data_IF_851401456909
#
_entry.id   IF_851401456909
#
_cell.length_a   1.000
_cell.length_b   1.000
_cell.length_c   1.000
_cell.angle_alpha   90.00
_cell.angle_beta   90.00
_cell.angle_gamma   90.00
#
_symmetry.space_group_name_H-M   'P 1'
#
loop_
_entity.id
_entity.type
_entity.pdbx_description
1 polymer ?
#
# COMPACT_ATOMS: atom_id res chain seq x y z
N UNK A 1 25.93 -20.69 6.43
CA UNK A 1 25.26 -21.91 7.06
C UNK A 1 25.16 -22.92 6.48
N UNK A 2 24.51 -24.04 6.92
CA UNK A 2 24.42 -25.26 6.16
C UNK A 2 22.89 -25.16 5.87
N UNK A 3 22.39 -25.00 4.57
CA UNK A 3 21.39 -25.08 4.69
C UNK A 3 20.17 -26.33 4.82
N UNK A 4 18.92 -26.04 5.17
CA UNK A 4 18.53 -26.99 6.02
C UNK A 4 18.17 -28.22 4.85
N UNK A 5 18.00 -27.94 3.42
CA UNK A 5 17.19 -28.85 2.76
C UNK A 5 19.10 -30.11 2.44
N UNK A 6 19.76 -29.84 2.79
CA UNK A 6 21.28 -30.64 2.86
C UNK A 6 21.34 -31.07 4.31
N UNK A 7 20.63 -31.50 4.85
CA UNK A 7 20.62 -31.58 6.34
C UNK A 7 20.31 -33.43 6.33
N UNK A 8 21.05 -33.96 7.17
CA UNK A 8 19.99 -35.41 7.24
C UNK A 8 19.05 -35.17 8.04
N UNK A 9 18.18 -36.85 8.11
CA UNK A 9 17.21 -36.74 8.83
C UNK A 9 17.10 -36.73 10.29
N UNK A 10 18.34 -37.30 10.44
CA UNK A 10 18.75 -37.27 11.90
C UNK A 10 19.09 -35.75 12.46
N UNK A 11 19.50 -34.76 11.55
CA UNK A 11 20.39 -33.62 12.22
C UNK A 11 19.11 -32.72 11.80
N UNK A 12 17.99 -33.03 10.79
CA UNK A 12 16.84 -32.08 11.10
C UNK A 12 15.64 -32.88 12.11
N UNK A 13 16.05 -33.95 12.51
CA UNK A 13 15.39 -34.57 14.12
C UNK A 13 15.49 -33.63 15.05
N UNK A 14 17.29 -33.85 15.40
CA UNK A 14 17.63 -33.03 16.74
C UNK A 14 17.62 -31.65 16.16
N UNK A 15 17.35 -31.08 15.48
CA UNK A 15 17.17 -29.44 15.13
C UNK A 15 16.02 -28.84 15.75
N UNK A 16 14.75 -30.30 15.30
CA UNK A 16 13.55 -30.09 15.49
C UNK A 16 13.10 -29.90 17.27
N UNK A 17 14.15 -30.93 17.38
CA UNK A 17 13.67 -30.55 19.22
C UNK A 17 14.17 -29.87 20.27
N UNK A 18 15.17 -29.15 19.30
CA UNK A 18 15.89 -27.81 20.05
C UNK A 18 15.02 -26.83 19.33
N UNK A 19 14.15 -26.56 18.45
CA UNK A 19 13.02 -25.57 18.29
C UNK A 19 11.58 -25.67 18.97
N UNK A 20 11.52 -27.23 18.55
CA UNK A 20 10.39 -27.15 19.54
C UNK A 20 10.59 -26.86 21.19
N UNK A 21 11.94 -27.16 21.86
CA UNK A 21 11.90 -26.31 23.46
C UNK A 21 11.85 -25.20 22.92
N UNK A 22 12.67 -24.25 22.40
CA UNK A 22 12.42 -22.90 22.00
C UNK A 22 10.80 -22.58 22.02
N UNK A 23 10.18 -22.79 21.57
CA UNK A 23 9.26 -22.65 20.82
C UNK A 23 8.15 -22.32 22.05
N UNK A 24 8.17 -23.71 22.91
CA UNK A 24 7.74 -23.82 24.09
C UNK A 24 8.10 -22.98 25.53
N UNK A 25 9.19 -22.77 25.19
CA UNK A 25 9.61 -21.54 26.19
C UNK A 25 9.38 -20.13 25.88
N UNK A 26 9.17 -19.94 24.86
CA UNK A 26 8.34 -18.22 23.99
C UNK A 26 7.03 -18.77 24.30
N UNK A 27 6.21 -19.38 23.95
CA UNK A 27 4.95 -19.74 24.57
C UNK A 27 4.47 -19.99 26.10
N UNK A 28 5.27 -20.18 27.05
CA UNK A 28 5.44 -19.69 28.42
C UNK A 28 5.34 -18.31 28.84
N UNK A 29 5.82 -17.72 27.80
CA UNK A 29 6.44 -16.05 28.45
C UNK A 29 4.86 -15.42 28.24
N UNK A 30 4.05 -15.46 27.16
CA UNK A 30 2.63 -15.22 27.56
C UNK A 30 2.03 -13.58 26.70
N UNK A 31 3.65 -13.93 25.96
CA UNK A 31 3.20 -12.24 25.23
C UNK A 31 1.84 -12.11 23.90
N UNK A 32 2.02 -11.21 24.03
CA UNK A 32 0.93 -9.90 23.35
C UNK A 32 1.25 -8.81 22.62
N UNK A 33 1.59 -9.42 21.89
CA UNK A 33 2.36 -8.62 20.38
C UNK A 33 1.45 -8.42 19.03
N UNK A 34 1.51 -7.19 18.50
CA UNK A 34 0.64 -6.99 17.06
C UNK A 34 1.94 -6.84 15.75
N UNK A 35 2.14 -7.47 15.12
CA UNK A 35 2.97 -6.96 14.11
C UNK A 35 2.38 -7.45 12.88
N UNK A 36 0.86 -7.12 13.13
CA UNK A 36 0.01 -7.44 11.70
C UNK A 36 -0.34 -5.79 11.13
N UNK A 37 -0.66 -4.77 11.67
CA UNK A 37 -0.80 -3.81 11.18
C UNK A 37 0.03 -2.58 10.30
N UNK A 38 0.45 -2.47 9.12
CA UNK A 38 0.89 -1.02 8.67
C UNK A 38 -0.06 0.05 9.18
N UNK A 39 0.16 0.71 10.19
CA UNK A 39 -0.20 1.58 10.86
C UNK A 39 0.58 2.66 11.54
N UNK A 40 0.91 4.29 11.81
CA UNK A 40 1.21 4.85 12.33
C UNK A 40 1.80 4.18 13.74
N UNK A 41 2.96 4.44 14.39
CA UNK A 41 3.05 4.19 15.72
C UNK A 41 2.58 5.04 16.72
N UNK A 42 2.35 5.41 17.75
CA UNK A 42 1.43 6.74 18.42
C UNK A 42 3.12 7.52 18.71
N UNK A 43 4.14 7.43 18.48
CA UNK A 43 5.56 8.39 18.43
C UNK A 43 5.11 8.98 16.76
N UNK A 44 5.04 8.67 16.07
CA UNK A 44 4.55 8.71 14.71
C UNK A 44 3.56 10.25 13.95
N UNK A 45 2.30 9.64 15.41
CA UNK A 45 1.32 10.53 15.64
C UNK A 45 1.44 11.86 16.22
N UNK A 46 2.40 11.21 17.07
CA UNK A 46 2.72 12.42 18.45
C UNK A 46 3.68 13.69 17.47
N UNK A 47 4.47 13.66 16.30
CA UNK A 47 4.86 14.35 15.57
C UNK A 47 3.92 15.21 14.80
N UNK A 48 2.72 14.75 14.38
CA UNK A 48 2.00 15.65 13.88
C UNK A 48 1.11 16.58 14.86
N UNK A 49 1.14 16.32 16.31
CA UNK A 49 0.16 16.91 17.05
C UNK A 49 -0.09 18.38 17.00
N UNK A 50 1.46 19.20 16.82
CA UNK A 50 1.28 20.79 17.05
C UNK A 50 0.05 21.05 15.47
N UNK A 51 -0.24 20.15 14.78
CA UNK A 51 -0.99 20.56 13.44
C UNK A 51 -2.57 20.91 14.14
N UNK A 52 -2.89 20.54 15.64
CA UNK A 52 -4.15 20.43 16.03
C UNK A 52 -3.93 21.99 16.91
N UNK A 53 -2.81 22.79 17.03
CA UNK A 53 -3.03 23.94 17.46
C UNK A 53 -2.30 25.00 16.27
N UNK A 54 -2.91 24.99 15.10
CA UNK A 54 -2.72 25.43 13.84
C UNK A 54 -3.98 26.62 13.26
N UNK A 55 -5.22 26.10 13.96
CA UNK A 55 -6.98 26.80 14.09
C UNK A 55 -7.02 26.51 15.27
N UNK A 56 -7.67 28.08 15.48
CA UNK A 56 -8.39 28.17 16.89
C UNK A 56 -9.52 29.08 16.59
N UNK A 57 -10.08 29.66 17.37
CA UNK A 57 -11.08 30.55 16.74
C UNK A 57 -10.79 32.32 16.39
N UNK A 58 -9.10 32.42 16.79
CA UNK A 58 -8.50 33.67 16.37
C UNK A 58 -7.98 33.55 15.34
N UNK A 59 -8.31 32.30 14.58
CA UNK A 59 -7.61 32.03 13.06
C UNK A 59 -8.54 32.42 11.82
N UNK A 60 -8.00 33.65 10.91
CA UNK A 60 -8.81 33.25 9.45
C UNK A 60 -9.02 31.96 8.86
N UNK A 61 -9.72 32.07 8.88
CA UNK A 61 -10.37 30.15 8.48
C UNK A 61 -11.31 30.88 6.80
N UNK A 62 -10.57 31.62 6.58
CA UNK A 62 -10.57 31.59 5.21
C UNK A 62 -9.92 31.09 4.18
N UNK A 63 -9.89 30.95 3.01
CA UNK A 63 -8.73 30.02 1.80
C UNK A 63 -8.35 31.55 0.95
N UNK A 64 -7.17 30.89 0.36
CA UNK A 64 -6.63 32.42 -0.50
C UNK A 64 -7.88 32.99 -1.49
N UNK A 65 -8.68 32.24 -1.74
CA UNK A 65 -9.52 32.89 -2.43
C UNK A 65 -11.32 33.43 -1.61
N UNK A 66 -10.45 33.85 -0.54
CA UNK A 66 -11.66 34.62 0.48
C UNK A 66 -12.71 33.50 0.77
N UNK A 67 -13.26 32.51 0.51
CA UNK A 67 -14.24 31.29 0.53
C UNK A 67 -14.12 31.05 2.25
N UNK A 68 -14.89 30.80 2.90
CA UNK A 68 -15.24 30.76 4.08
C UNK A 68 -14.73 28.96 4.97
N UNK A 69 -13.92 28.72 5.06
CA UNK A 69 -14.21 27.03 5.24
C UNK A 69 -14.92 26.59 6.06
N UNK A 70 -15.70 27.13 6.82
CA UNK A 70 -16.44 26.52 7.54
C UNK A 70 -18.18 26.81 7.27
N UNK A 71 -18.21 26.91 5.57
CA UNK A 71 -19.50 26.73 5.12
C UNK A 71 -19.13 25.82 3.76
N UNK A 72 -20.16 25.62 3.15
CA UNK A 72 -20.51 24.72 1.83
C UNK A 72 -19.70 25.22 0.83
N UNK A 73 -19.87 24.82 -0.35
CA UNK A 73 -19.08 24.96 -1.79
C UNK A 73 -17.40 24.72 -1.62
N UNK A 74 -17.13 25.11 -3.21
CA UNK A 74 -15.82 24.65 -3.68
C UNK A 74 -15.24 23.12 -3.61
N UNK A 75 -16.66 22.50 -4.38
CA UNK A 75 -16.26 21.25 -4.33
C UNK A 75 -15.01 20.35 -4.96
N UNK A 76 -14.20 20.99 -5.49
CA UNK A 76 -12.89 20.10 -5.73
C UNK A 76 -11.57 20.62 -5.13
N UNK A 77 -11.85 21.22 -3.79
CA UNK A 77 -11.09 21.30 -2.32
C UNK A 77 -10.61 22.85 -2.73
N UNK A 78 -10.56 23.18 -1.38
CA UNK A 78 -9.41 24.48 -1.75
C UNK A 78 -8.40 24.89 -2.39
N UNK A 79 -7.71 25.71 -3.01
CA UNK A 79 -6.49 25.58 -4.00
C UNK A 79 -5.62 25.68 -3.34
N UNK A 80 -5.02 25.76 -2.20
CA UNK A 80 -4.16 25.66 -1.59
C UNK A 80 -3.67 24.29 -0.92
N UNK A 81 -4.85 23.62 -0.87
CA UNK A 81 -4.98 22.27 -0.75
C UNK A 81 -4.57 21.42 -1.90
N UNK A 82 -5.14 21.54 -2.88
CA UNK A 82 -4.71 21.28 -4.54
C UNK A 82 -3.22 21.43 -4.52
N UNK A 83 -2.79 22.86 -4.35
CA UNK A 83 -1.33 22.37 -4.23
C UNK A 83 -0.20 21.88 -3.87
N UNK A 84 -0.40 21.76 -2.79
CA UNK A 84 -0.42 20.61 -1.41
C UNK A 84 -0.34 19.21 -1.94
N UNK A 85 -1.50 19.18 -2.30
CA UNK A 85 -1.55 17.83 -3.08
C UNK A 85 -1.03 17.44 -4.02
N UNK A 86 -1.05 18.03 -5.10
CA UNK A 86 -0.48 18.59 -6.31
C UNK A 86 1.13 18.28 -6.24
N UNK A 87 1.64 19.21 -5.35
CA UNK A 87 3.60 18.89 -4.78
C UNK A 87 3.61 17.12 -4.44
N UNK A 88 3.04 16.87 -3.75
CA UNK A 88 3.36 15.17 -3.13
C UNK A 88 3.40 14.72 -4.15
N UNK A 89 2.05 14.62 -4.87
CA UNK A 89 2.08 13.34 -6.12
C UNK A 89 2.31 13.85 -7.44
N UNK A 90 3.23 14.81 -7.58
CA UNK A 90 3.56 15.32 -8.93
C UNK A 90 3.05 15.91 -10.13
N UNK A 91 1.83 16.12 -9.43
CA UNK A 91 0.72 16.91 -10.36
C UNK A 91 -0.07 18.21 -10.72
N UNK A 92 -0.36 19.03 -11.51
CA UNK A 92 -0.80 20.10 -11.65
C UNK A 92 -2.11 20.18 -11.02
N UNK A 93 -2.48 20.98 -10.07
CA UNK A 93 -3.90 21.21 -9.31
C UNK A 93 -4.78 21.06 -9.79
N UNK A 94 -4.56 21.51 -11.28
CA UNK A 94 -5.81 21.79 -12.08
C UNK A 94 -6.71 20.25 -12.24
N UNK A 95 -5.42 19.20 -11.91
CA UNK A 95 -5.79 17.74 -12.43
C UNK A 95 -6.13 17.14 -11.22
N UNK A 96 -6.31 18.04 -10.02
CA UNK A 96 -7.24 17.29 -8.65
C UNK A 96 -8.19 17.65 -8.35
N UNK A 97 -9.14 16.86 -7.85
CA UNK A 97 -9.71 16.84 -6.94
C UNK A 97 -9.33 16.39 -5.19
N UNK A 98 -10.00 16.89 -4.15
CA UNK A 98 -9.70 16.80 -3.08
C UNK A 98 -10.96 16.05 -2.06
N UNK A 99 -10.76 15.44 -1.56
CA UNK A 99 -11.62 14.27 -0.98
C UNK A 99 -11.71 14.13 0.63
N UNK A 100 -12.67 13.40 1.08
CA UNK A 100 -12.14 12.99 2.13
C UNK A 100 -10.87 12.55 3.23
N UNK A 101 -10.92 12.21 4.37
CA UNK A 101 -9.86 11.11 4.88
C UNK A 101 -8.96 10.47 4.61
N UNK A 102 -9.49 9.72 3.33
CA UNK A 102 -9.13 8.37 3.07
C UNK A 102 -9.02 7.85 1.64
N UNK A 103 -7.92 7.93 0.99
CA UNK A 103 -7.82 7.14 -0.44
C UNK A 103 -8.60 5.70 -0.55
N UNK A 104 -8.73 5.33 0.34
CA UNK A 104 -9.23 4.36 0.21
C UNK A 104 -10.92 4.31 0.20
N UNK A 105 -11.61 5.35 0.71
CA UNK A 105 -13.20 5.70 0.44
C UNK A 105 -13.06 6.02 -1.19
N UNK A 106 -12.08 7.27 -1.57
CA UNK A 106 -12.18 7.34 -3.32
C UNK A 106 -11.98 6.34 -4.05
N UNK A 107 -11.27 5.49 -4.18
CA UNK A 107 -11.10 3.76 -4.77
C UNK A 107 -12.25 3.25 -4.61
N UNK A 108 -12.93 2.93 -3.61
CA UNK A 108 -14.28 2.62 -3.34
C UNK A 108 -15.48 3.12 -4.40
N UNK A 109 -15.99 4.79 -3.95
CA UNK A 109 -16.53 5.57 -5.18
C UNK A 109 -15.94 5.29 -6.41
N UNK A 110 -14.88 5.54 -6.71
CA UNK A 110 -14.59 5.50 -8.11
C UNK A 110 -14.80 4.24 -8.88
N UNK A 111 -14.76 3.12 -7.72
CA UNK A 111 -15.76 1.41 -8.30
C UNK A 111 -16.79 1.51 -9.03
N UNK A 112 -17.07 1.81 -7.65
CA UNK A 112 -18.80 2.01 -7.01
C UNK A 112 -19.85 3.14 -8.50
N UNK A 113 -18.97 3.75 -8.78
CA UNK A 113 -19.63 4.64 -9.74
C UNK A 113 -19.60 4.36 -11.01
N UNK A 114 -18.38 3.51 -11.38
CA UNK A 114 -18.32 2.47 -12.13
C UNK A 114 -19.24 1.46 -12.87
N UNK A 115 -19.87 0.75 -11.70
CA UNK A 115 -20.32 0.09 -11.49
C UNK A 115 -22.20 0.36 -11.93
N UNK A 116 -22.63 1.56 -11.48
CA UNK A 116 -23.73 1.98 -10.92
C UNK A 116 -23.96 2.69 -12.35
N UNK A 117 -23.16 3.87 -13.36
CA UNK A 117 -23.14 4.93 -13.88
C UNK A 117 -21.89 4.68 -15.24
N UNK A 118 -21.13 3.36 -15.02
CA UNK A 118 -20.39 3.15 -16.15
C UNK A 118 -18.96 4.40 -15.92
N UNK A 119 -18.56 4.34 -16.81
CA UNK A 119 -17.09 5.27 -17.23
C UNK A 119 -17.14 6.42 -18.42
N UNK A 120 -17.09 7.58 -18.57
CA UNK A 120 -16.91 8.45 -19.39
C UNK A 120 -18.38 8.04 -20.42
N UNK A 121 -19.61 7.79 -19.78
CA UNK A 121 -20.65 7.53 -21.29
C UNK A 121 -20.69 6.02 -21.57
N UNK A 122 -20.05 5.08 -21.22
CA UNK A 122 -19.64 3.44 -21.51
C UNK A 122 -20.91 3.05 -20.57
N UNK A 123 -21.36 1.89 -20.85
CA UNK A 123 -22.26 0.88 -19.88
C UNK A 123 -21.64 0.67 -18.73
N UNK A 124 -22.54 1.23 -17.55
CA UNK A 124 -22.71 0.86 -15.97
C UNK A 124 -21.68 -1.04 -16.06
N UNK A 125 -20.81 -0.76 -15.33
CA UNK A 125 -20.20 -2.08 -14.97
C UNK A 125 -21.48 -3.50 -14.72
N UNK A 126 -22.17 -3.04 -13.38
CA UNK A 126 -23.12 -3.87 -13.11
C UNK A 126 -24.33 -4.40 -14.58
N UNK A 127 -24.29 -4.02 -15.54
CA UNK A 127 -25.02 -4.04 -16.85
C UNK A 127 -24.22 -5.35 -17.67
N UNK A 128 -23.19 -5.30 -17.44
CA UNK A 128 -22.16 -6.40 -18.27
C UNK A 128 -22.24 -7.95 -17.52
N UNK A 129 -21.96 -8.63 -18.81
CA UNK A 129 -21.92 -10.26 -18.52
C UNK A 129 -20.86 -10.49 -17.63
N UNK A 130 -19.88 -9.68 -17.71
CA UNK A 130 -18.72 -9.77 -16.57
C UNK A 130 -17.56 -8.45 -16.77
N UNK A 131 -17.07 -8.79 -15.57
CA UNK A 131 -16.15 -7.56 -15.63
C UNK A 131 -15.03 -8.08 -14.26
N UNK A 132 -13.53 -7.68 -14.77
CA UNK A 132 -12.39 -8.65 -14.75
C UNK A 132 -11.40 -7.05 -14.14
N UNK A 133 -10.71 -7.50 -13.16
CA UNK A 133 -9.41 -6.70 -13.02
C UNK A 133 -8.40 -7.44 -12.25
N UNK A 134 -6.95 -7.13 -12.80
CA UNK A 134 -5.80 -7.09 -12.85
C UNK A 134 -5.45 -6.65 -11.18
N UNK A 135 -5.03 -7.77 -10.55
CA UNK A 135 -4.49 -7.69 -9.57
C UNK A 135 -2.72 -7.95 -9.23
N UNK A 136 -2.04 -7.11 -9.52
CA UNK A 136 -0.57 -7.80 -9.05
C UNK A 136 -0.64 -8.56 -7.51
N UNK A 137 0.37 -9.35 -8.00
CA UNK A 137 0.73 -10.03 -6.17
C UNK A 137 1.93 -10.55 -5.96
N UNK A 138 1.84 -10.26 -4.72
CA UNK A 138 1.28 -10.25 -3.55
C UNK A 138 1.07 -8.57 -3.92
N UNK A 139 -0.16 -8.53 -2.91
CA UNK A 139 -0.76 -6.93 -3.46
C UNK A 139 -1.14 -6.65 -2.48
N UNK A 140 -2.39 -5.42 -2.01
CA UNK A 140 -2.62 -4.60 -0.79
C UNK A 140 -4.06 -5.27 -0.85
N UNK A 141 -3.96 -5.92 0.41
CA UNK A 141 -5.65 -6.37 0.74
C UNK A 141 -6.95 -5.40 0.25
N UNK A 142 -7.20 -4.69 0.81
CA UNK A 142 -8.20 -3.51 0.94
C UNK A 142 -8.63 -3.19 -0.71
N UNK A 143 -7.69 -3.87 -1.85
CA UNK A 143 -7.64 -3.52 -3.07
C UNK A 143 -8.36 -4.93 -3.31
N UNK A 144 -7.94 -5.98 -3.00
CA UNK A 144 -8.93 -6.88 -3.71
C UNK A 144 -9.88 -6.83 -2.56
N UNK A 145 -10.48 -6.28 -1.57
CA UNK A 145 -12.03 -6.66 -0.76
C UNK A 145 -12.74 -5.57 -2.05
N UNK A 146 -12.13 -4.53 -2.23
CA UNK A 146 -13.25 -3.52 -2.74
C UNK A 146 -13.34 -4.44 -4.12
N UNK A 147 -12.92 -5.02 -5.02
CA UNK A 147 -12.94 -6.05 -6.30
C UNK A 147 -13.93 -7.15 -5.55
N UNK A 148 -13.70 -7.66 -5.07
CA UNK A 148 -14.42 -8.71 -4.02
C UNK A 148 -15.94 -8.90 -4.09
N UNK A 149 -16.25 -7.54 -3.17
CA UNK A 149 -17.47 -6.75 -3.06
C UNK A 149 -18.30 -6.67 -3.62
N UNK A 150 -17.51 -5.96 -5.08
CA UNK A 150 -18.30 -5.19 -6.14
C UNK A 150 -18.81 -6.78 -6.76
N UNK A 151 -18.51 -7.89 -6.64
CA UNK A 151 -18.73 -9.21 -7.28
C UNK A 151 -17.75 -9.12 -9.14
N UNK A 152 -16.78 -8.12 -9.05
CA UNK A 152 -15.48 -8.58 -9.98
C UNK A 152 -14.50 -9.73 -10.11
N UNK A 153 -14.80 -10.15 -10.78
CA UNK A 153 -13.18 -11.39 -11.50
C UNK A 153 -11.80 -10.54 -10.89
N UNK A 154 -11.34 -11.18 -10.13
CA UNK A 154 -9.91 -11.22 -9.87
C UNK A 154 -8.76 -11.90 -10.91
N UNK A 155 -7.53 -11.33 -11.72
CA UNK A 155 -7.10 -12.19 -12.13
C UNK A 155 -5.47 -11.67 -11.80
N UNK A 156 -4.57 -12.80 -11.07
CA UNK A 156 -3.31 -12.90 -10.36
C UNK A 156 -2.29 -12.52 -11.62
N UNK A 157 -1.35 -11.21 -11.19
CA UNK A 157 -0.10 -10.88 -12.29
C UNK A 157 0.98 -11.03 -11.06
N UNK A 158 1.81 -11.60 -11.60
CA UNK A 158 3.04 -11.84 -10.69
C UNK A 158 4.09 -10.78 -10.61
N UNK A 159 4.29 -10.36 -9.70
CA UNK A 159 5.60 -9.02 -9.28
C UNK A 159 6.72 -9.25 -9.52
N UNK A 160 7.27 -8.27 -9.85
CA UNK A 160 8.79 -8.54 -9.95
C UNK A 160 9.48 -7.05 -9.44
N UNK A 161 10.83 -7.21 -8.99
CA UNK A 161 11.28 -5.63 -8.25
C UNK A 161 11.32 -4.40 -9.37
N UNK A 162 10.72 -4.57 -11.02
CA UNK A 162 10.74 -3.87 -11.60
C UNK A 162 9.38 -3.35 -11.58
N UNK A 163 8.16 -4.21 -11.32
CA UNK A 163 6.55 -4.06 -11.10
C UNK A 163 6.12 -5.22 -11.94
N UNK A 164 4.76 -4.74 -11.92
CA UNK A 164 4.13 -6.61 -12.51
C UNK A 164 4.78 -7.33 -13.97
N UNK A 165 4.22 -8.52 -13.99
CA UNK A 165 4.50 -8.95 -15.59
C UNK A 165 3.92 -7.98 -16.25
N UNK A 166 4.61 -7.19 -17.31
CA UNK A 166 3.97 -6.15 -18.13
C UNK A 166 3.65 -7.21 -19.57
N UNK A 167 4.17 -8.11 -19.80
CA UNK A 167 4.11 -9.13 -20.92
C UNK A 167 2.56 -9.78 -20.74
N UNK A 168 2.20 -9.57 -19.37
CA UNK A 168 1.09 -10.54 -19.44
C UNK A 168 -0.21 -9.39 -18.99
N UNK A 169 0.21 -8.41 -18.29
CA UNK A 169 -0.82 -7.48 -18.53
C UNK A 169 -0.95 -6.70 -19.95
N UNK A 170 -0.50 -6.32 -20.88
CA UNK A 170 -0.48 -5.78 -22.39
C UNK A 170 -1.01 -6.74 -22.77
N UNK A 171 -1.06 -8.52 -23.41
CA UNK A 171 -1.51 -9.19 -23.45
C UNK A 171 -3.25 -9.45 -22.87
N UNK A 172 -3.32 -9.90 -21.68
CA UNK A 172 -4.34 -9.64 -21.28
C UNK A 172 -5.12 -8.40 -21.54
N UNK A 173 -5.04 -7.69 -21.49
CA UNK A 173 -5.71 -5.49 -21.31
C UNK A 173 -5.86 -5.41 -22.68
N UNK A 174 -5.20 -6.08 -23.78
CA UNK A 174 -5.63 -5.65 -25.25
C UNK A 174 -6.31 -6.96 -26.15
N UNK A 175 -6.86 -7.99 -25.16
CA UNK A 175 -7.64 -9.04 -25.89
C UNK A 175 -8.65 -9.72 -25.03
N UNK A 176 -8.99 -9.11 -23.77
CA UNK A 176 -10.07 -9.09 -23.18
C UNK A 176 -10.62 -7.92 -22.81
N UNK A 177 -11.82 -7.47 -23.40
CA UNK A 177 -12.56 -6.37 -23.27
C UNK A 177 -13.20 -6.13 -22.06
N UNK A 178 -13.58 -7.40 -20.99
CA UNK A 178 -14.13 -7.66 -19.85
C UNK A 178 -12.79 -7.41 -18.76
N UNK A 179 -11.71 -6.58 -18.97
CA UNK A 179 -10.92 -6.47 -18.16
C UNK A 179 -11.20 -4.77 -17.96
N UNK A 180 -11.71 -4.22 -16.62
CA UNK A 180 -11.97 -3.30 -16.57
C UNK A 180 -10.99 -2.10 -16.05
N UNK A 181 -9.93 -2.80 -15.16
CA UNK A 181 -9.09 -2.27 -14.64
C UNK A 181 -8.09 -2.86 -14.07
N UNK A 182 -6.49 -1.96 -13.20
CA UNK A 182 -5.60 -2.70 -12.74
C UNK A 182 -5.17 -1.85 -11.26
N UNK A 183 -5.27 -2.79 -10.39
CA UNK A 183 -4.68 -2.14 -9.24
C UNK A 183 -3.00 -2.25 -8.96
N UNK A 184 -2.54 -0.97 -8.87
CA UNK A 184 -1.14 -0.39 -8.77
C UNK A 184 -0.70 0.11 -7.30
N UNK A 185 0.06 -0.27 -6.47
CA UNK A 185 0.98 0.43 -6.11
C UNK A 185 2.27 0.69 -6.13
N UNK A 186 2.49 1.52 -7.04
CA UNK A 186 3.54 2.06 -8.07
C UNK A 186 5.37 2.44 -6.82
N UNK A 187 5.00 2.83 -5.62
CA UNK A 187 5.92 3.23 -5.01
C UNK A 187 5.69 2.64 -3.74
N UNK A 188 7.08 2.19 -3.25
CA UNK A 188 6.85 1.14 -2.26
C UNK A 188 6.14 0.48 -1.97
N UNK A 189 5.94 -0.80 -3.17
CA UNK A 189 4.51 -1.46 -3.14
C UNK A 189 4.29 -2.44 -1.88
N UNK A 190 2.99 -2.59 -1.53
CA UNK A 190 2.39 -3.87 -0.59
C UNK A 190 2.18 -5.02 -1.21
N UNK A 191 2.91 -5.95 -0.58
CA UNK A 191 3.77 -5.87 1.01
C UNK A 191 5.33 -5.44 0.44
N UNK A 192 5.68 -5.73 -1.16
CA UNK A 192 7.24 -5.91 -0.97
C UNK A 192 8.45 -4.71 -0.77
N UNK A 193 7.83 -3.46 -1.24
CA UNK A 193 8.60 -2.14 -1.07
C UNK A 193 9.05 -1.81 -2.28
N UNK A 194 8.65 -2.89 -3.08
CA UNK A 194 9.41 -2.74 -4.90
C UNK A 194 8.53 -0.95 -5.11
N UNK A 195 9.59 -0.75 -6.21
CA UNK A 195 9.13 0.51 -6.73
C UNK A 195 8.84 0.40 -8.40
N UNK A 196 8.25 0.55 -9.31
CA UNK A 196 7.87 0.51 -10.28
C UNK A 196 9.07 0.69 -11.42
N UNK A 197 9.65 0.16 -12.27
CA UNK A 197 10.65 0.77 -13.08
C UNK A 197 10.41 2.01 -14.02
N UNK A 198 11.19 3.21 -14.72
CA UNK A 198 10.56 4.00 -15.73
C UNK A 198 9.94 3.29 -17.12
N UNK A 199 10.85 2.03 -17.33
CA UNK A 199 10.34 1.10 -18.23
C UNK A 199 8.96 0.74 -18.01
N UNK A 200 8.54 0.31 -17.12
CA UNK A 200 7.40 -0.25 -16.27
C UNK A 200 6.28 0.74 -16.50
N UNK A 201 6.70 1.62 -15.84
CA UNK A 201 5.56 3.01 -16.36
C UNK A 201 5.13 3.35 -17.66
N UNK A 202 6.63 3.74 -18.66
CA UNK A 202 6.32 3.73 -19.98
C UNK A 202 5.47 2.58 -20.53
N UNK A 203 5.60 1.72 -20.26
CA UNK A 203 5.04 -0.03 -21.03
C UNK A 203 3.29 0.54 -20.15
N UNK A 204 2.92 0.96 -19.50
CA UNK A 204 1.01 1.08 -18.70
C UNK A 204 1.08 2.22 -19.32
N UNK A 205 1.44 3.45 -19.76
CA UNK A 205 1.03 4.46 -20.42
C UNK A 205 0.76 3.76 -21.94
N UNK A 206 1.46 2.98 -22.59
CA UNK A 206 1.25 2.62 -24.22
C UNK A 206 0.34 1.33 -24.18
N UNK A 207 -0.03 1.04 -22.98
CA UNK A 207 -1.02 0.47 -23.12
C UNK A 207 -2.48 0.16 -24.15
N UNK A 208 -2.57 -0.61 -24.74
CA UNK A 208 -3.86 -0.74 -25.90
C UNK A 208 -5.21 -1.73 -25.54
N UNK A 209 -5.75 -0.84 -24.42
CA UNK A 209 -7.10 -1.57 -23.87
C UNK A 209 -8.00 -2.18 -24.88
N UNK A 210 -8.90 -3.34 -24.84
CA UNK A 210 -9.94 -3.62 -26.15
C UNK A 210 -11.24 -3.16 -24.72
N UNK A 211 -11.33 -2.58 -23.82
CA UNK A 211 -11.93 -2.31 -23.18
C UNK A 211 -11.69 -0.51 -23.19
N UNK A 212 -12.92 0.53 -23.57
CA UNK A 212 -12.42 1.97 -24.40
C UNK A 212 -12.94 2.28 -22.47
N UNK A 213 -13.39 1.93 -21.57
CA UNK A 213 -13.69 2.17 -20.09
C UNK A 213 -12.09 1.68 -19.20
N UNK A 214 -11.24 0.71 -19.36
CA UNK A 214 -9.98 0.65 -18.85
C UNK A 214 -9.50 1.61 -18.01
N UNK A 215 -9.62 1.21 -17.00
CA UNK A 215 -8.61 2.64 -15.96
C UNK A 215 -7.06 1.89 -15.14
N UNK A 216 -6.36 2.22 -14.90
CA UNK A 216 -5.06 2.13 -14.23
C UNK A 216 -5.68 2.49 -13.00
N UNK A 217 -5.77 1.78 -11.51
CA UNK A 217 -6.13 2.30 -10.42
C UNK A 217 -4.30 2.64 -9.43
N UNK A 218 -4.21 3.86 -9.80
CA UNK A 218 -2.64 3.95 -9.37
C UNK A 218 -2.78 4.60 -7.73
N UNK A 219 -2.65 4.01 -7.00
CA UNK A 219 -2.35 3.88 -5.52
C UNK A 219 -1.27 4.41 -5.03
N UNK A 220 -0.72 5.76 -5.03
CA UNK A 220 0.28 6.33 -5.05
C UNK A 220 0.60 6.64 -2.97
N UNK A 221 -0.38 5.61 -2.20
CA UNK A 221 -0.32 5.84 -0.74
C UNK A 221 1.03 6.21 -0.13
N UNK A 222 2.67 6.29 -1.08
CA UNK A 222 3.88 5.82 -0.37
C UNK A 222 4.82 6.91 -1.04
N UNK A 223 4.22 8.15 -1.73
CA UNK A 223 5.09 9.04 -3.02
C UNK A 223 5.75 9.51 -2.09
N UNK A 224 5.95 10.00 -0.69
CA UNK A 224 7.16 10.73 0.26
C UNK A 224 7.69 10.00 1.83
N UNK A 225 7.13 8.56 1.36
CA UNK A 225 7.67 7.01 2.46
C UNK A 225 8.85 7.44 2.00
N UNK A 226 10.19 7.80 2.07
CA UNK A 226 11.31 7.02 1.90
C UNK A 226 11.67 6.75 3.83
N UNK A 227 12.62 6.05 4.20
CA UNK A 227 13.30 5.66 4.99
C UNK A 227 14.84 6.49 5.25
N UNK A 228 15.17 6.67 4.20
CA UNK A 228 16.46 7.17 3.90
C UNK A 228 16.68 8.98 3.80
N UNK A 229 16.96 9.73 4.05
CA UNK A 229 17.16 10.84 3.86
C UNK A 229 18.25 11.36 2.05
N UNK A 230 19.17 10.57 2.38
CA UNK A 230 20.08 10.78 1.08
C UNK A 230 19.17 10.58 -0.27
N UNK A 231 18.44 11.36 -1.41
CA UNK A 231 18.17 11.26 -2.69
C UNK A 231 18.68 9.78 -3.30
N UNK A 232 20.00 9.48 -3.08
CA UNK A 232 20.36 8.10 -3.30
C UNK A 232 20.02 6.85 -3.14
N UNK A 233 19.51 7.15 -1.85
CA UNK A 233 18.86 5.67 -1.07
C UNK A 233 17.29 5.84 -1.43
N UNK A 234 16.90 6.73 -1.98
CA UNK A 234 15.29 7.10 -2.41
C UNK A 234 15.02 6.52 -3.90
N UNK A 235 13.86 5.55 -4.17
CA UNK A 235 13.30 5.38 -5.00
C UNK A 235 12.91 6.48 -5.53
N UNK A 236 12.89 6.60 -7.01
CA UNK A 236 12.77 7.46 -8.38
C UNK A 236 11.17 6.82 -8.92
N UNK A 237 9.99 7.14 -8.43
CA UNK A 237 8.69 6.85 -9.74
C UNK A 237 8.56 7.83 -10.86
N UNK A 238 8.75 7.78 -12.04
CA UNK A 238 8.43 8.57 -13.41
C UNK A 238 6.01 8.63 -12.97
N UNK A 239 6.15 9.96 -13.53
CA UNK A 239 4.73 10.28 -13.32
C UNK A 239 4.17 9.98 -14.43
N UNK A 240 3.00 8.97 -13.97
CA UNK A 240 2.07 8.40 -14.92
C UNK A 240 1.39 9.33 -15.50
N UNK A 241 1.04 9.95 -15.22
CA UNK A 241 -0.17 11.05 -15.98
C UNK A 241 0.34 11.80 -17.22
N UNK A 242 1.66 12.15 -17.39
CA UNK A 242 2.55 12.70 -18.00
C UNK A 242 3.04 11.89 -18.79
N UNK A 243 3.37 10.48 -18.86
CA UNK A 243 3.67 9.70 -19.83
C UNK A 243 2.36 9.08 -20.75
N UNK A 244 1.18 8.52 -20.08
CA UNK A 244 0.08 8.76 -20.70
C UNK A 244 -0.16 9.80 -21.59
N UNK A 245 -0.28 11.11 -21.01
CA UNK A 245 -0.71 11.80 -22.10
C UNK A 245 0.64 12.32 -23.09
N UNK A 246 1.72 12.01 -23.17
CA UNK A 246 2.77 11.61 -24.00
C UNK A 246 2.60 10.52 -25.27
N UNK A 247 1.83 9.28 -24.32
CA UNK A 247 1.56 8.32 -25.34
C UNK A 247 0.34 8.04 -25.96
N UNK A 248 -0.52 9.64 -25.99
CA UNK A 248 -1.77 9.24 -26.36
C UNK A 248 -2.94 8.89 -25.52
N UNK A 249 -2.46 8.50 -24.40
CA UNK A 249 -3.65 8.06 -23.65
C UNK A 249 -4.00 8.52 -22.54
N UNK A 250 -4.30 10.01 -22.45
CA UNK A 250 -4.42 10.68 -21.23
C UNK A 250 -5.20 10.38 -20.27
N UNK A 251 -6.46 9.62 -20.82
CA UNK A 251 -7.47 9.68 -19.66
C UNK A 251 -7.69 7.89 -19.05
N UNK A 252 -6.21 7.43 -18.92
CA UNK A 252 -6.33 6.09 -18.60
C UNK A 252 -6.13 5.86 -17.42
N UNK A 253 -5.84 6.75 -16.36
CA UNK A 253 -5.38 6.54 -15.26
C UNK A 253 -6.32 7.38 -14.12
N UNK A 254 -6.95 6.64 -12.89
CA UNK A 254 -6.96 7.38 -11.51
C UNK A 254 -5.60 7.34 -10.84
N UNK A 255 -4.96 8.44 -10.22
CA UNK A 255 -4.11 8.59 -9.90
C UNK A 255 -4.60 8.51 -8.07
N UNK A 256 -4.11 7.74 -7.20
CA UNK A 256 -4.92 8.20 -5.33
C UNK A 256 -4.05 8.27 -4.60
N UNK A 257 -4.37 9.47 -3.76
CA UNK A 257 -3.05 9.61 -2.51
C UNK A 257 -4.19 10.57 -1.33
N UNK A 258 -3.38 10.24 -0.17
CA UNK A 258 -3.68 10.73 1.01
C UNK A 258 -2.55 11.34 1.89
N UNK A 259 -2.82 12.00 2.53
CA UNK A 259 -1.93 12.47 4.43
C UNK A 259 -1.84 11.20 4.99
N UNK A 260 -2.69 9.81 5.39
CA UNK A 260 -3.31 8.84 6.22
C UNK A 260 -2.08 8.88 6.79
N UNK A 261 -0.98 8.77 6.25
CA UNK A 261 0.40 8.10 6.75
C UNK A 261 1.21 9.00 6.75
N UNK A 262 1.00 10.55 6.60
CA UNK A 262 1.77 11.52 7.10
C UNK A 262 1.36 12.42 8.07
N UNK A 263 -0.16 12.43 8.07
CA UNK A 263 -0.58 13.24 9.57
C UNK A 263 -1.36 12.14 10.39
N UNK A 264 -2.39 12.13 10.16
CA UNK A 264 -3.51 11.36 10.71
C UNK A 264 -3.91 10.31 10.05
N UNK A 265 -4.30 9.10 10.12
CA UNK A 265 -5.07 8.17 9.67
C UNK A 265 -6.58 8.69 9.33
N UNK A 266 -7.07 8.89 10.58
CA UNK A 266 -8.41 9.57 10.98
C UNK A 266 -9.15 11.06 10.63
N UNK A 267 -8.00 11.72 10.66
CA UNK A 267 -8.11 12.79 10.27
C UNK A 267 -7.27 13.32 9.12
N UNK A 268 -7.23 13.00 7.95
CA UNK A 268 -5.69 13.12 6.84
C UNK A 268 -6.97 14.18 5.79
N UNK A 269 -6.42 13.73 4.93
CA UNK A 269 -6.60 14.40 2.92
C UNK A 269 -6.81 13.74 2.91
N UNK A 270 -7.18 12.95 1.32
CA UNK A 270 -7.51 12.04 0.07
C UNK A 270 -7.80 12.85 -1.18
N UNK A 271 -7.10 12.60 -2.07
CA UNK A 271 -7.36 13.62 -3.31
C UNK A 271 -7.21 12.41 -4.59
N UNK A 272 -8.19 12.49 -5.32
CA UNK A 272 -8.08 11.69 -7.00
C UNK A 272 -7.28 12.76 -7.82
N UNK A 273 -6.77 12.50 -8.83
CA UNK A 273 -5.79 12.92 -9.97
C UNK A 273 -5.98 12.37 -11.04
N UNK A 274 -6.47 12.98 -12.36
CA UNK A 274 -6.78 12.42 -13.50
C UNK A 274 -6.76 13.24 -14.44
N UNK A 275 -7.18 13.33 -15.73
CA UNK A 275 -7.18 13.78 -16.95
C UNK A 275 -8.35 14.74 -16.63
N UNK A 276 -8.22 15.76 -17.36
CA UNK A 276 -9.47 16.58 -16.95
C UNK A 276 -11.40 16.07 -17.57
N UNK A 277 -10.71 15.36 -18.53
CA UNK A 277 -11.88 14.54 -19.30
C UNK A 277 -12.51 13.69 -18.35
N UNK A 278 -11.98 12.72 -17.51
CA UNK A 278 -12.45 11.88 -16.31
C UNK A 278 -12.60 13.10 -15.22
N UNK A 279 -11.94 13.98 -14.94
CA UNK A 279 -12.80 15.00 -13.73
C UNK A 279 -13.86 15.25 -13.87
N UNK A 280 -14.06 16.08 -15.32
CA UNK A 280 -15.41 16.70 -15.70
C UNK A 280 -16.27 15.51 -15.72
N UNK A 281 -15.91 14.29 -16.31
CA UNK A 281 -17.36 12.98 -15.63
C UNK A 281 -17.21 12.75 -14.21
N UNK A 282 -16.17 12.77 -13.23
CA UNK A 282 -16.40 12.32 -11.87
C UNK A 282 -17.09 13.58 -11.70
N UNK A 283 -17.12 14.90 -11.56
CA UNK A 283 -17.52 15.83 -11.18
C UNK A 283 -19.66 15.74 -11.40
N UNK A 284 -19.63 15.34 -12.09
CA UNK A 284 -21.23 15.13 -12.55
C UNK A 284 -22.02 14.31 -11.37
N UNK A 285 -21.38 13.28 -10.78
CA UNK A 285 -21.48 12.26 -9.87
C UNK A 285 -21.53 12.79 -8.28
N UNK A 286 -20.19 13.53 -7.98
CA UNK A 286 -19.58 14.11 -6.95
C UNK A 286 -20.62 15.14 -6.14
N UNK A 287 -21.13 16.01 -7.33
CA UNK A 287 -22.40 16.93 -6.96
C UNK A 287 -23.45 16.45 -6.31
N UNK A 288 -23.82 15.34 -6.27
CA UNK A 288 -25.21 14.20 -5.88
C UNK A 288 -24.74 13.98 -4.48
N UNK A 289 -23.07 13.48 -4.20
CA UNK A 289 -23.38 12.91 -3.14
C UNK A 289 -22.97 13.71 -1.90
N UNK A 290 -21.82 14.71 -2.49
CA UNK A 290 -21.70 16.40 -1.40
C UNK A 290 -21.21 17.48 -1.81
N UNK A 291 -21.75 18.16 -0.86
CA UNK A 291 -21.70 20.02 -1.45
C UNK A 291 -20.13 20.20 -1.32
N UNK A 292 -19.61 19.64 -0.68
CA UNK A 292 -18.03 19.90 -0.72
C UNK A 292 -17.51 18.83 0.53
N UNK A 293 -16.00 18.66 0.60
CA UNK A 293 -15.43 18.38 2.13
C UNK A 293 -14.85 18.83 2.57
N UNK A 294 -14.47 19.11 3.69
CA UNK A 294 -13.90 19.46 5.27
C UNK A 294 -12.83 20.41 4.77
N UNK A 295 -13.47 21.57 4.34
CA UNK A 295 -12.25 22.52 4.12
C UNK A 295 -11.70 23.15 5.43
N UNK A 296 -12.06 22.98 6.39
CA UNK A 296 -11.16 23.23 7.81
C UNK A 296 -10.07 22.10 7.81
N UNK A 297 -10.67 20.88 7.66
CA UNK A 297 -9.51 20.17 7.51
C UNK A 297 -8.53 20.22 6.72
N UNK A 298 -8.85 20.46 5.52
CA UNK A 298 -7.64 21.12 4.46
C UNK A 298 -6.78 22.72 4.16
N UNK A 299 -7.78 23.46 5.41
CA UNK A 299 -6.95 24.64 5.79
C UNK A 299 -5.80 24.44 6.91
N UNK A 300 -6.45 23.54 7.72
CA UNK A 300 -5.20 22.69 8.71
C UNK A 300 -3.73 22.22 8.15
N UNK A 301 -4.29 21.45 7.68
CA UNK A 301 -3.28 20.61 6.62
C UNK A 301 -2.33 21.66 5.62
N UNK A 302 -3.07 22.85 5.20
CA UNK A 302 -1.81 23.76 4.34
C UNK A 302 -0.83 24.85 5.41
N UNK A 303 -1.99 25.20 6.47
CA UNK A 303 -1.25 25.75 7.45
C UNK A 303 -0.32 24.88 8.22
N UNK A 304 -0.63 24.12 8.38
CA UNK A 304 0.77 22.98 8.72
C UNK A 304 2.21 23.03 8.10
N UNK A 305 1.73 22.40 7.15
CA UNK A 305 3.16 21.69 6.12
C UNK A 305 3.76 22.71 5.70
N UNK A 306 2.91 23.86 5.00
CA UNK A 306 3.04 25.20 4.07
C UNK A 306 3.32 24.44 2.73
N UNK A 307 4.20 23.79 2.33
CA UNK A 307 4.58 23.83 0.92
C UNK A 307 5.16 21.89 1.34
N UNK A 308 5.97 21.70 -0.01
CA UNK A 308 6.23 20.53 -0.08
C UNK A 308 7.41 19.87 0.80
N UNK A 309 8.55 21.18 0.89
CA UNK A 309 9.69 21.00 2.07
C UNK A 309 9.15 20.61 3.44
N UNK A 310 7.82 21.73 4.13
CA UNK A 310 7.11 21.39 5.03
C UNK A 310 6.89 19.86 5.32
N UNK A 311 6.69 19.07 4.19
CA UNK A 311 6.12 17.71 3.98
C UNK A 311 7.10 17.23 4.18
N UNK A 312 8.48 17.14 3.52
CA UNK A 312 10.05 16.20 3.62
C UNK A 312 10.50 16.47 4.79
N UNK A 313 10.63 17.93 5.49
CA UNK A 313 10.67 17.73 6.88
C UNK A 313 10.01 17.52 7.69
N UNK A 314 8.56 16.95 7.74
CA UNK A 314 7.94 16.21 8.58
C UNK A 314 8.11 14.42 8.26
N UNK A 315 7.95 14.29 7.12
CA UNK A 315 8.52 12.95 6.58
C UNK A 315 9.74 12.69 6.80
N UNK A 316 10.89 13.14 7.15
CA UNK A 316 12.51 12.98 7.61
C UNK A 316 11.98 12.31 9.17
N UNK A 317 11.21 13.31 9.74
CA UNK A 317 10.69 12.78 11.53
C UNK A 317 10.14 11.33 11.32
N UNK A 318 9.45 11.12 10.57
CA UNK A 318 8.75 9.53 10.25
C UNK A 318 9.93 8.40 10.34
N UNK A 319 10.57 9.35 9.13
CA UNK A 319 11.72 7.91 8.44
C UNK A 319 12.58 7.96 9.70
N UNK A 320 12.97 8.83 10.73
CA UNK A 320 13.71 8.71 11.68
C UNK A 320 13.01 7.79 12.58
N UNK A 321 12.06 7.19 12.94
CA UNK A 321 11.20 6.28 13.88
C UNK A 321 11.50 5.22 13.15
N UNK A 322 10.98 4.93 11.75
CA UNK A 322 10.53 4.08 11.01
C UNK A 322 11.75 3.17 10.78
N UNK A 323 12.80 4.11 10.15
CA UNK A 323 14.33 3.16 9.69
C UNK A 323 14.92 2.39 10.76
N UNK A 324 14.56 2.64 12.05
CA UNK A 324 15.38 1.79 12.88
C UNK A 324 14.72 0.27 13.22
N UNK A 325 13.32 0.56 12.89
CA UNK A 325 12.66 -0.84 12.98
C UNK A 325 12.70 -1.66 11.67
N UNK A 326 12.65 -1.01 10.84
CA UNK A 326 12.75 -1.90 9.72
C UNK A 326 14.31 -2.72 9.85
N UNK A 327 16.10 -1.76 9.98
CA UNK A 327 16.60 -2.36 10.34
C UNK A 327 17.01 -3.26 11.13
N UNK A 328 16.67 -2.95 12.13
CA UNK A 328 16.54 -4.47 13.35
C UNK A 328 15.54 -5.58 12.53
N UNK A 329 14.28 -5.58 12.23
CA UNK A 329 13.61 -6.95 11.19
C UNK A 329 14.79 -7.38 10.15
N UNK A 330 15.22 -6.49 9.59
CA UNK A 330 16.08 -7.08 8.20
C UNK A 330 17.46 -7.71 9.02
N UNK A 331 17.79 -7.31 10.06
CA UNK A 331 19.02 -7.51 10.71
C UNK A 331 18.45 -8.74 11.72
N UNK A 332 17.40 -9.58 11.88
CA UNK A 332 17.22 -10.50 12.66
C UNK A 332 17.02 -11.50 11.45
N UNK A 333 16.11 -10.76 10.59
CA UNK A 333 16.17 -12.16 9.15
C UNK A 333 17.44 -12.81 8.67
N UNK A 334 18.63 -12.10 8.41
CA UNK A 334 19.46 -12.17 7.95
C UNK A 334 20.57 -12.83 8.96
N UNK A 335 20.53 -12.86 10.23
CA UNK A 335 21.46 -13.34 10.74
C UNK A 335 20.72 -14.84 11.36
N UNK A 336 19.66 -14.64 11.30
CA UNK A 336 18.66 -15.96 12.03
C UNK A 336 18.36 -16.86 10.83
N UNK A 337 17.80 -16.42 9.74
CA UNK A 337 17.33 -17.25 8.93
C UNK A 337 18.84 -17.25 7.04
N UNK A 338 19.48 -16.21 7.33
CA UNK A 338 20.48 -16.09 6.00
C UNK A 338 21.64 -17.50 6.03
N UNK A 339 20.95 -17.84 4.48
CA UNK A 339 21.97 -18.76 4.09
C UNK A 339 21.14 -20.19 4.38
N UNK A 340 20.08 -20.34 4.96
CA UNK A 340 19.50 -21.53 5.53
C UNK A 340 18.89 -21.95 4.17
N UNK A 341 18.22 -21.19 3.76
CA UNK A 341 17.41 -21.50 2.61
C UNK A 341 16.04 -21.85 2.78
N UNK A 342 15.78 -20.86 3.38
CA UNK A 342 13.77 -21.71 4.11
C UNK A 342 13.23 -20.48 4.09
N UNK A 343 13.67 -18.89 3.59
CA UNK A 343 12.95 -18.28 3.14
C UNK A 343 13.68 -16.86 2.94
N UNK A 344 13.16 -16.18 2.08
CA UNK A 344 13.76 -15.04 1.38
C UNK A 344 12.98 -14.01 1.75
N UNK A 345 13.62 -12.67 1.78
CA UNK A 345 12.16 -11.31 2.17
C UNK A 345 13.11 -9.79 1.08
N UNK A 346 12.27 -9.04 1.61
CA UNK A 346 12.65 -7.92 0.40
C UNK A 346 12.93 -6.72 1.42
N UNK A 347 13.83 -6.05 0.90
CA UNK A 347 14.47 -4.69 1.87
C UNK A 347 14.35 -3.71 1.83
N UNK A 348 13.29 -3.28 2.02
CA UNK A 348 12.70 -1.76 1.41
C UNK A 348 13.37 -0.46 1.82
N UNK A 349 13.30 0.67 0.92
CA UNK A 349 13.37 1.86 1.41
C UNK A 349 12.80 2.72 1.51
N UNK A 350 11.35 2.20 1.32
CA UNK A 350 10.47 3.14 1.96
C UNK A 350 9.21 2.30 2.58
N UNK A 351 8.13 3.21 2.29
CA UNK A 351 6.65 2.29 2.79
C UNK A 351 6.65 1.90 4.23
N UNK A 352 5.96 0.72 3.96
CA UNK A 352 5.18 0.08 5.61
C UNK A 352 5.81 -1.20 5.62
N UNK A 353 6.15 -2.10 5.05
CA UNK A 353 6.51 -3.24 5.35
C UNK A 353 7.82 -3.88 4.48
N UNK A 354 7.80 -5.68 5.16
CA UNK A 354 8.64 -6.58 4.38
C UNK A 354 7.92 -7.33 3.63
N UNK A 355 8.19 -7.86 2.72
CA UNK A 355 7.65 -9.08 2.01
C UNK A 355 8.47 -10.42 2.68
N UNK A 356 8.09 -11.58 3.12
CA UNK A 356 8.62 -12.47 3.41
C UNK A 356 8.32 -13.59 2.57
N UNK A 357 9.47 -14.75 1.96
CA UNK A 357 8.74 -15.67 1.15
C UNK A 357 9.30 -16.90 2.21
N UNK A 358 8.19 -17.76 2.81
CA UNK A 358 9.12 -19.00 3.36
C UNK A 358 8.78 -19.77 2.35
N UNK A 359 9.52 -21.49 2.81
CA UNK A 359 9.19 -22.45 1.90
C UNK A 359 7.48 -22.79 1.37
N UNK A 360 7.26 -23.27 0.49
CA UNK A 360 5.52 -23.28 -0.37
C UNK A 360 5.29 -24.20 0.46
N UNK A 361 4.00 -23.78 0.76
CA UNK A 361 2.61 -24.79 1.78
C UNK A 361 2.74 -24.30 3.47
N UNK A 362 4.06 -22.90 3.87
CA UNK A 362 4.42 -22.84 5.04
C UNK A 362 3.74 -21.82 5.56
N UNK A 363 3.20 -20.70 5.08
CA UNK A 363 3.17 -19.60 5.84
C UNK A 363 1.73 -19.41 6.20
N UNK A 364 0.68 -20.31 6.23
CA UNK A 364 -0.35 -20.77 7.05
C UNK A 364 0.03 -21.07 8.40
N UNK A 365 1.00 -21.92 8.53
CA UNK A 365 1.80 -22.60 9.71
C UNK A 365 2.55 -21.90 10.51
N UNK A 366 3.39 -21.24 9.52
CA UNK A 366 4.30 -19.80 10.76
C UNK A 366 2.86 -18.78 10.71
N UNK A 367 2.71 -18.33 10.26
CA UNK A 367 1.62 -17.64 10.84
C UNK A 367 0.51 -18.00 12.11
N UNK A 368 0.26 -19.22 11.87
CA UNK A 368 -0.68 -19.81 13.28
C UNK A 368 -0.16 -20.24 14.53
N UNK A 369 1.44 -20.62 14.28
CA UNK A 369 2.51 -20.81 15.14
C UNK A 369 2.83 -19.66 16.09
N UNK A 370 3.08 -18.46 15.02
CA UNK A 370 3.22 -16.71 15.31
C UNK A 370 2.15 -16.88 16.16
N UNK A 371 0.91 -16.71 15.89
CA UNK A 371 -0.03 -16.32 16.98
C UNK A 371 -0.66 -17.31 18.04
N UNK A 372 -0.11 -18.38 17.90
CA UNK A 372 -0.16 -18.80 18.94
C UNK A 372 0.89 -18.58 20.61
N UNK A 373 2.04 -18.66 19.82
CA UNK A 373 3.33 -18.07 20.44
C UNK A 373 3.11 -16.40 21.25
N UNK A 374 1.63 -15.71 20.92
CA UNK A 374 1.32 -14.56 21.13
C UNK A 374 1.63 -13.43 20.26
N UNK A 375 1.76 -13.52 19.13
CA UNK A 375 2.47 -12.85 18.05
C UNK A 375 1.11 -12.92 16.84
N UNK A 376 0.46 -11.67 16.88
CA UNK A 376 -0.15 -11.20 15.69
C UNK A 376 -0.01 -10.79 14.84
N UNK A 377 0.16 -11.56 13.42
CA UNK A 377 0.44 -11.24 11.63
C UNK A 377 -0.85 -10.83 11.16
N UNK A 378 -0.80 -10.51 9.86
CA UNK A 378 -1.80 -10.37 8.82
C UNK A 378 -2.28 -12.01 8.47
N UNK A 379 -3.32 -12.07 8.36
CA UNK A 379 -3.25 -13.70 7.78
C UNK A 379 -2.76 -14.07 6.71
N UNK A 380 -1.85 -15.13 6.47
CA UNK A 380 -1.41 -15.71 5.51
C UNK A 380 -2.60 -15.97 4.22
N UNK A 381 -2.27 -15.22 3.25
CA UNK A 381 -2.68 -15.73 1.75
C UNK A 381 -3.57 -13.97 2.06
N UNK A 382 -3.33 -13.25 2.39
CA UNK A 382 -4.20 -11.73 2.55
C UNK A 382 -3.72 -10.86 1.75
N UNK A 383 -2.72 -11.28 0.81
CA UNK A 383 -1.87 -10.41 0.11
C UNK A 383 -2.33 -11.12 -1.71
N UNK A 384 -2.95 -12.02 -1.54
CA UNK A 384 -3.71 -12.79 -2.91
C UNK A 384 -5.27 -12.59 -2.93
N UNK A 385 -5.70 -12.07 -4.07
CA UNK A 385 -7.29 -12.06 -4.38
C UNK A 385 -7.86 -13.41 -3.63
N UNK A 386 -9.13 -13.40 -2.68
CA UNK A 386 -9.60 -14.25 -2.25
C UNK A 386 -8.93 -14.30 -1.00
N UNK A 387 -7.82 -14.24 -0.59
CA UNK A 387 -7.07 -14.66 0.64
C UNK A 387 -6.43 -16.11 -0.30
N UNK A 388 -6.04 -16.01 -1.03
CA UNK A 388 -5.48 -17.65 -1.42
C UNK A 388 -4.19 -17.38 -2.14
N UNK A 389 -3.29 -17.00 -1.60
CA UNK A 389 -2.08 -17.76 -2.15
C UNK A 389 -1.84 -18.98 -2.74
N UNK A 390 -1.06 -19.08 -4.09
CA UNK A 390 -0.94 -20.47 -4.50
C UNK A 390 -0.44 -21.49 -3.76
N UNK A 391 0.80 -20.61 -3.73
CA UNK A 391 1.99 -21.40 -3.18
C UNK A 391 1.77 -21.32 -1.46
N UNK A 392 1.12 -20.52 -0.78
CA UNK A 392 0.83 -20.55 0.50
C UNK A 392 2.33 -19.87 1.14
N UNK A 393 3.07 -19.17 0.56
CA UNK A 393 4.57 -18.50 1.17
C UNK A 393 4.67 -17.36 1.51
N UNK A 394 3.70 -16.33 1.18
CA UNK A 394 3.82 -15.13 1.56
C UNK A 394 3.38 -14.77 2.55
N UNK A 395 4.02 -14.20 3.53
CA UNK A 395 3.77 -13.35 4.43
C UNK A 395 4.38 -11.72 4.87
N UNK A 396 3.41 -11.43 5.17
CA UNK A 396 3.48 -9.64 5.21
C UNK A 396 3.62 -9.27 6.68
N UNK A 397 5.56 -8.85 7.04
CA UNK A 397 5.55 -7.94 8.54
C UNK A 397 4.99 -6.77 7.83
N UNK A 398 4.70 -6.00 9.36
CA UNK A 398 4.68 -4.35 9.77
C UNK A 398 5.70 -4.28 10.63
N UNK A 399 6.63 -3.80 10.30
CA UNK A 399 7.32 -2.92 11.80
C UNK A 399 6.39 -1.60 12.84
N UNK A 400 6.31 -1.30 11.15
CA UNK A 400 5.65 0.23 11.79
C UNK A 400 5.42 0.56 12.89
N UNK A 401 4.09 -0.27 13.50
CA UNK A 401 3.01 -0.08 14.74
C UNK A 401 4.05 -0.51 16.25
N UNK A 402 4.57 -1.16 16.29
CA UNK A 402 5.20 -1.92 17.65
C UNK A 402 6.05 -0.69 18.33
N UNK A 403 5.87 -0.71 19.26
CA UNK A 403 7.53 -0.16 20.27
C UNK A 403 8.40 -1.18 19.36
N UNK A 404 9.67 -1.03 19.28
CA UNK A 404 11.02 -1.09 18.87
C UNK A 404 11.29 -2.44 19.66
N UNK A 405 11.23 -2.66 20.84
CA UNK A 405 11.39 -3.33 22.19
C UNK A 405 10.80 -4.72 21.92
N UNK A 406 9.08 -4.46 21.92
CA UNK A 406 8.12 -5.21 21.34
C UNK A 406 8.44 -5.81 19.80
N UNK A 407 8.72 -5.11 19.05
CA UNK A 407 9.28 -5.82 17.40
C UNK A 407 9.77 -6.48 16.97
N UNK A 408 11.38 -6.31 18.40
CA UNK A 408 12.70 -7.36 18.44
C UNK A 408 11.93 -8.83 19.10
N UNK A 409 11.25 -8.66 19.87
CA UNK A 409 10.66 -10.07 20.25
C UNK A 409 9.79 -10.65 19.29
N UNK A 410 8.77 -9.92 18.96
CA UNK A 410 7.55 -10.76 17.81
C UNK A 410 8.89 -11.41 16.24
N UNK A 411 9.87 -10.91 16.34
CA UNK A 411 11.05 -10.69 15.34
C UNK A 411 11.55 -12.13 15.17
N UNK A 412 12.00 -12.33 16.65
CA UNK A 412 12.54 -13.47 17.44
C UNK A 412 11.64 -14.60 17.53
N UNK A 413 10.18 -14.13 17.55
CA UNK A 413 9.24 -15.23 17.81
C UNK A 413 9.18 -15.93 16.51
N UNK A 414 8.95 -15.05 15.42
CA UNK A 414 8.74 -15.45 13.93
C UNK A 414 9.58 -16.18 13.16
N UNK A 415 10.84 -16.23 13.19
CA UNK A 415 12.31 -16.42 13.19
C UNK A 415 12.39 -18.06 13.54
N UNK A 416 11.71 -18.56 14.99
CA UNK A 416 11.79 -19.62 15.61
C UNK A 416 10.62 -20.44 14.79
N UNK A 417 9.54 -19.71 14.68
CA UNK A 417 8.20 -20.51 13.79
C UNK A 417 8.70 -20.28 12.59
N UNK A 418 9.60 -19.79 11.43
CA UNK A 418 9.73 -20.04 9.84
C UNK A 418 10.98 -21.33 10.06
N UNK A 419 11.77 -21.56 10.84
CA UNK A 419 12.60 -22.69 11.10
C UNK A 419 11.92 -23.68 11.67
N UNK A 420 10.99 -24.07 12.17
CA UNK A 420 10.32 -25.03 13.06
C UNK A 420 9.22 -25.44 11.72
N UNK A 421 8.58 -24.86 11.41
CA UNK A 421 7.67 -25.32 10.36
C UNK A 421 8.75 -25.77 9.06
N UNK A 422 9.61 -25.36 8.83
CA UNK A 422 10.24 -25.66 7.48
C UNK A 422 10.85 -26.95 7.94
N UNK A 423 11.45 -27.09 9.32
CA UNK A 423 12.07 -28.49 9.85
C UNK A 423 11.28 -29.61 9.28
N UNK A 424 9.76 -29.56 10.04
CA UNK A 424 9.07 -30.11 9.68
C UNK A 424 8.16 -30.37 8.40
N UNK A 425 8.10 -29.54 7.25
CA UNK A 425 7.81 -29.65 6.29
C UNK A 425 9.23 -30.97 5.49
N UNK A 426 10.24 -30.58 5.65
CA UNK A 426 11.39 -31.46 5.37
C UNK A 426 11.32 -32.55 5.93
N UNK A 427 11.22 -32.90 7.03
CA UNK A 427 10.61 -34.10 7.26
C UNK A 427 9.66 -35.01 7.13
N UNK A 428 8.76 -34.37 6.33
CA UNK A 428 7.39 -34.67 5.98
C UNK A 428 7.73 -35.32 4.62
N UNK A 429 8.81 -34.69 3.98
CA UNK A 429 9.11 -35.48 2.64
C UNK A 429 10.16 -36.22 2.75
#
# INVERSE_FOLDING_TARGET
MQKYSEMSKEQLQALKKELDQQYAEIKAQGLALDMSRGKPSVDQLNISMDMMDVLSSSTDLRCETGVDCRNYGVMDGIPEAKRLLGEISEVDPEHIIIYGNSSLNVMFDTVSRSMTHGVMGNTPWCKLDKVKFLCPVPGYDRHFKITEFFGIEMINVPMSPEGPDMDMVEKLVSEDPAIKGIWCVPKYSTPQGYTYSEETVKRFARLKPAAPDFRIYWDNAYSVHHLYDDEKEQDFLLEILDECAKAGNPDMVYKFTSTSKISFPGSGIAALAASKANLDDIRKYITVQTIGHDKLNQLRHVKFFKNLDGVHAHMSRHAAILRPKFEMVEATLEKELGGLGIGEWTTPKGGYFISFESMEGCAKKIVAMAKEAGVVMTGAGATYPYGKDPKDSNIRIAPSFPPIDELEKAAKVFVVCVKLASVEKLLAE
#
